data_IF_664635949813
#
_entry.id   IF_664635949813
#
_cell.length_a   1.000
_cell.length_b   1.000
_cell.length_c   1.000
_cell.angle_alpha   90.00
_cell.angle_beta   90.00
_cell.angle_gamma   90.00
#
_symmetry.space_group_name_H-M   'P 1'
#
loop_
_entity.id
_entity.type
_entity.pdbx_description
1 polymer ?
#
# COMPACT_ATOMS: atom_id res chain seq x y z
N UNK A 1 -26.69 44.64 30.88
CA UNK A 1 -25.70 43.93 31.46
C UNK A 1 -25.45 42.52 31.49
N UNK A 2 -26.97 41.84 30.67
CA UNK A 2 -27.05 40.16 30.51
C UNK A 2 -25.98 40.32 28.91
N UNK A 3 -26.38 40.99 27.92
CA UNK A 3 -25.80 41.68 26.65
C UNK A 3 -24.11 41.84 26.69
N UNK A 4 -23.70 42.45 27.86
CA UNK A 4 -22.59 43.20 27.85
C UNK A 4 -21.48 41.80 28.60
N UNK A 5 -21.92 41.06 29.23
CA UNK A 5 -21.29 40.11 29.93
C UNK A 5 -21.62 38.68 28.80
N UNK A 6 -22.47 38.57 27.69
CA UNK A 6 -22.21 37.67 26.63
C UNK A 6 -21.76 37.84 25.69
N UNK A 7 -21.33 39.76 25.56
CA UNK A 7 -20.40 40.14 24.58
C UNK A 7 -19.13 39.70 25.02
N UNK A 8 -18.49 40.16 26.45
CA UNK A 8 -17.54 40.10 26.84
C UNK A 8 -16.79 38.64 26.86
N UNK A 9 -17.49 37.67 27.09
CA UNK A 9 -17.57 35.91 27.24
C UNK A 9 -17.08 35.69 25.80
N UNK A 10 -17.85 35.63 24.69
CA UNK A 10 -17.45 35.43 23.44
C UNK A 10 -16.55 35.99 22.89
N UNK A 11 -16.50 37.41 22.99
CA UNK A 11 -15.34 37.97 23.24
C UNK A 11 -13.94 37.79 23.61
N UNK A 12 -13.62 36.97 24.61
CA UNK A 12 -12.69 36.18 25.56
C UNK A 12 -12.46 34.87 25.15
N UNK A 13 -14.00 33.95 24.81
CA UNK A 13 -13.26 32.92 24.02
C UNK A 13 -12.60 33.03 22.91
N UNK A 14 -13.13 34.15 22.20
CA UNK A 14 -12.09 34.48 20.79
C UNK A 14 -10.68 34.44 20.91
N UNK A 15 -10.65 35.26 22.06
CA UNK A 15 -9.56 35.91 22.59
C UNK A 15 -8.31 34.94 23.11
N UNK A 16 -8.75 33.93 23.75
CA UNK A 16 -8.26 32.85 24.96
C UNK A 16 -7.70 32.03 23.45
N UNK A 17 -8.19 31.60 22.45
CA UNK A 17 -7.50 30.99 21.39
C UNK A 17 -6.19 31.79 20.31
N UNK A 18 -5.32 31.24 21.27
CA UNK A 18 -4.49 31.37 20.23
C UNK A 18 -3.80 31.71 18.88
N UNK A 19 -4.32 32.77 18.21
CA UNK A 19 -3.53 33.08 16.76
C UNK A 19 -2.61 31.92 15.93
N UNK A 20 -3.01 30.91 15.51
CA UNK A 20 -2.04 29.72 15.20
C UNK A 20 -0.96 30.77 14.10
N UNK A 21 0.57 30.23 13.87
CA UNK A 21 0.73 31.53 13.41
C UNK A 21 0.97 30.87 12.02
N UNK A 22 1.92 29.08 11.84
CA UNK A 22 1.75 28.16 11.09
C UNK A 22 1.35 26.66 11.42
N UNK A 23 1.64 25.85 10.73
CA UNK A 23 1.75 24.33 10.92
C UNK A 23 0.66 23.31 10.76
N UNK A 24 0.26 22.39 10.78
CA UNK A 24 -0.62 21.78 10.73
C UNK A 24 -1.97 21.83 11.48
N UNK A 25 -3.47 22.31 11.12
CA UNK A 25 -4.45 22.42 11.50
C UNK A 25 -4.63 21.30 11.91
N UNK A 26 -5.39 20.79 13.25
CA UNK A 26 -6.25 19.82 13.69
C UNK A 26 -7.91 19.76 13.57
N UNK A 27 -8.48 19.10 13.07
CA UNK A 27 -9.99 19.31 12.52
C UNK A 27 -10.52 18.18 12.61
N UNK A 28 -11.87 17.93 12.66
CA UNK A 28 -12.44 16.71 13.59
C UNK A 28 -12.73 16.27 12.02
N UNK A 29 -12.67 14.91 11.64
CA UNK A 29 -12.96 14.02 10.19
C UNK A 29 -13.96 14.30 9.38
N UNK A 30 -15.41 15.10 10.11
CA UNK A 30 -16.60 15.53 9.44
C UNK A 30 -16.14 17.05 8.68
N UNK A 31 -15.83 18.00 9.41
CA UNK A 31 -15.29 19.10 9.20
C UNK A 31 -14.42 19.24 7.72
N UNK A 32 -12.95 18.01 8.20
CA UNK A 32 -12.14 17.69 7.01
C UNK A 32 -12.91 16.95 5.51
N UNK A 33 -13.60 16.11 6.04
CA UNK A 33 -14.32 15.55 4.86
C UNK A 33 -15.07 16.35 3.97
N UNK A 34 -15.58 17.41 4.92
CA UNK A 34 -16.50 18.43 4.33
C UNK A 34 -15.78 19.72 3.23
N UNK A 35 -14.45 19.97 3.85
CA UNK A 35 -13.64 20.88 3.07
C UNK A 35 -13.45 20.10 1.74
N UNK A 36 -13.04 18.97 2.21
CA UNK A 36 -12.02 17.91 0.91
C UNK A 36 -13.42 17.86 0.05
N UNK A 37 -14.47 17.79 0.08
CA UNK A 37 -15.98 18.25 -0.89
C UNK A 37 -16.11 19.25 -1.42
N UNK A 38 -16.02 20.17 -0.53
CA UNK A 38 -16.20 21.62 -1.15
C UNK A 38 -15.49 22.33 -1.77
N UNK A 39 -14.26 21.86 -1.67
CA UNK A 39 -12.82 21.68 -2.24
C UNK A 39 -12.53 21.40 -3.71
N UNK A 40 -13.44 20.25 -3.98
CA UNK A 40 -13.48 19.54 -5.06
C UNK A 40 -12.35 18.40 -5.11
N UNK A 41 -11.80 18.50 -3.73
CA UNK A 41 -10.71 17.68 -3.44
C UNK A 41 -10.91 16.25 -3.01
N UNK A 42 -12.06 15.50 -2.69
CA UNK A 42 -12.70 14.39 -2.48
C UNK A 42 -12.14 12.95 -3.36
N UNK A 43 -11.30 12.01 -2.59
CA UNK A 43 -10.91 10.80 -3.79
C UNK A 43 -12.50 9.85 -3.47
N UNK A 44 -12.47 9.02 -4.33
CA UNK A 44 -13.73 7.96 -4.22
C UNK A 44 -12.84 6.71 -3.40
N UNK A 45 -11.50 6.83 -2.66
CA UNK A 45 -10.94 6.36 -1.60
C UNK A 45 -11.27 6.82 -0.33
N UNK A 46 -11.57 6.22 0.45
CA UNK A 46 -11.93 6.40 1.96
C UNK A 46 -11.51 5.41 3.31
N UNK A 47 -11.27 6.22 4.63
CA UNK A 47 -11.31 5.19 5.63
C UNK A 47 -11.63 5.69 7.00
N UNK A 48 -12.81 4.80 7.32
CA UNK A 48 -13.74 5.49 8.39
C UNK A 48 -14.58 6.50 7.83
N UNK A 49 -14.90 6.53 6.69
CA UNK A 49 -15.72 7.51 5.87
C UNK A 49 -14.94 9.02 5.55
N UNK A 50 -13.79 9.20 5.86
CA UNK A 50 -12.90 10.22 5.78
C UNK A 50 -12.33 9.84 4.34
N UNK A 51 -13.05 10.58 2.62
CA UNK A 51 -12.09 10.78 2.17
C UNK A 51 -10.12 10.82 1.96
N UNK A 52 -9.71 10.32 0.56
CA UNK A 52 -8.58 10.77 1.11
C UNK A 52 -8.19 12.14 0.14
N UNK A 53 -7.20 12.57 -0.19
CA UNK A 53 -7.31 13.57 -1.04
C UNK A 53 -7.01 13.10 -2.29
N UNK A 54 -8.17 13.73 -3.52
CA UNK A 54 -7.80 13.04 -4.38
C UNK A 54 -6.70 12.80 -5.02
N UNK A 55 -5.94 12.01 -5.89
CA UNK A 55 -5.19 11.52 -6.80
C UNK A 55 -4.05 11.05 -5.47
N UNK A 56 -4.00 11.31 -4.33
CA UNK A 56 -2.56 11.26 -3.11
C UNK A 56 -2.72 9.28 -3.35
N UNK A 57 -3.66 8.65 -3.57
CA UNK A 57 -3.30 7.37 -3.40
C UNK A 57 -1.83 7.07 -4.51
N UNK A 58 -1.50 7.51 -5.65
CA UNK A 58 -0.44 7.29 -6.14
C UNK A 58 0.87 8.11 -5.34
N UNK A 59 0.80 8.16 -3.97
CA UNK A 59 1.53 8.81 -3.56
C UNK A 59 1.97 7.89 -2.77
N UNK A 60 1.53 6.67 -2.39
CA UNK A 60 1.93 5.81 -1.45
C UNK A 60 1.10 5.77 -0.37
N UNK A 61 0.67 5.17 1.02
CA UNK A 61 0.03 5.12 2.25
C UNK A 61 1.09 3.76 3.13
N UNK A 62 1.36 5.16 4.09
CA UNK A 62 2.10 4.09 5.59
C UNK A 62 1.13 4.33 6.43
N UNK A 63 0.62 2.73 6.92
CA UNK A 63 -0.59 2.94 8.03
C UNK A 63 0.52 2.58 8.90
N UNK A 64 0.53 3.01 10.26
CA UNK A 64 1.28 2.64 11.18
C UNK A 64 0.66 2.37 12.49
N UNK A 65 1.00 1.68 13.32
CA UNK A 65 0.75 1.39 14.43
C UNK A 65 0.76 0.38 15.34
N UNK A 66 0.88 0.40 16.98
CA UNK A 66 1.02 -1.06 17.11
C UNK A 66 -0.23 -2.22 16.98
N UNK A 67 0.16 -3.32 17.68
CA UNK A 67 -0.82 -4.65 17.72
C UNK A 67 -2.00 -4.27 17.85
N UNK A 68 -3.00 -4.66 17.32
CA UNK A 68 -4.48 -4.53 17.84
C UNK A 68 -5.37 -2.94 17.42
N UNK A 69 -4.35 -1.99 17.26
CA UNK A 69 -4.63 -0.69 16.26
C UNK A 69 -5.50 -0.45 15.28
N UNK A 70 -5.72 -1.85 14.57
CA UNK A 70 -6.79 -1.58 13.63
C UNK A 70 -6.27 -1.72 12.10
N UNK A 71 -4.67 -1.27 11.92
CA UNK A 71 -4.15 -2.10 10.99
C UNK A 71 -4.84 -2.79 9.47
N UNK A 72 -5.28 -3.68 10.38
CA UNK A 72 -5.96 -5.04 9.29
C UNK A 72 -7.33 -4.74 9.05
N UNK A 73 -7.98 -4.07 9.73
CA UNK A 73 -9.33 -2.72 9.12
C UNK A 73 -9.35 -2.29 8.46
N UNK A 74 -8.27 -1.44 8.37
CA UNK A 74 -8.55 -0.13 7.44
C UNK A 74 -7.57 -1.33 5.88
N UNK A 75 -7.24 -1.96 5.78
CA UNK A 75 -6.79 -3.07 4.50
C UNK A 75 -8.47 -3.48 4.24
N UNK A 76 -9.15 -4.50 5.30
CA UNK A 76 -10.38 -4.61 5.13
C UNK A 76 -11.40 -3.50 4.50
N UNK A 77 -11.14 -2.18 4.83
CA UNK A 77 -11.87 -1.22 4.65
C UNK A 77 -11.51 -1.06 2.98
N UNK A 78 -10.15 -1.06 2.62
CA UNK A 78 -9.75 -0.51 1.48
C UNK A 78 -9.68 -1.53 0.03
N UNK A 79 -9.84 -2.53 0.15
CA UNK A 79 -9.93 -3.75 -0.43
C UNK A 79 -11.28 -3.87 -1.24
N UNK A 80 -12.48 -4.11 -0.48
CA UNK A 80 -13.24 -3.96 -1.18
C UNK A 80 -13.65 -2.24 -2.12
N UNK A 81 -13.24 -1.59 -1.51
CA UNK A 81 -13.12 0.27 -2.33
C UNK A 81 -12.51 -0.36 -4.08
N UNK A 82 -11.36 -1.20 -4.15
CA UNK A 82 -10.64 -1.16 -4.88
C UNK A 82 -11.44 -1.75 -6.07
N UNK A 83 -11.72 -3.25 -5.08
CA UNK A 83 -12.87 -4.10 -5.96
C UNK A 83 -14.06 -2.97 -6.61
N UNK A 84 -14.51 -2.30 -6.41
CA UNK A 84 -15.81 -1.97 -6.61
C UNK A 84 -15.41 -1.13 -7.57
N UNK A 85 -13.92 -0.34 -7.68
CA UNK A 85 -13.84 0.64 -8.83
C UNK A 85 -13.17 0.25 -9.98
N UNK A 86 -13.28 -1.41 -9.76
CA UNK A 86 -12.22 -2.22 -11.06
C UNK A 86 -10.68 -2.09 -11.02
N UNK A 87 -10.53 -1.74 -10.13
CA UNK A 87 -9.14 -1.21 -9.70
C UNK A 87 -8.62 -2.38 -9.44
N UNK A 88 -7.12 -2.85 -9.97
CA UNK A 88 -5.86 -3.87 -9.36
C UNK A 88 -5.32 -3.86 -8.17
N UNK A 89 -4.91 -5.21 -7.69
CA UNK A 89 -4.21 -5.07 -6.40
C UNK A 89 -3.32 -6.53 -5.99
N UNK A 90 -2.52 -5.97 -5.66
CA UNK A 90 -1.49 -6.87 -5.01
C UNK A 90 -1.14 -7.30 -3.91
N UNK A 91 -1.43 -8.61 -2.91
CA UNK A 91 -1.74 -8.39 -1.46
C UNK A 91 -0.69 -9.47 -1.43
N UNK A 92 0.48 -9.13 -0.42
CA UNK A 92 1.36 -10.19 0.42
C UNK A 92 0.66 -10.45 1.54
N UNK A 93 -0.22 -11.48 1.54
CA UNK A 93 -0.70 -12.23 2.57
C UNK A 93 0.04 -13.08 3.44
N UNK A 94 0.38 -12.98 4.20
CA UNK A 94 1.36 -13.89 5.27
C UNK A 94 0.50 -14.36 6.12
N UNK A 95 -0.93 -14.62 6.21
CA UNK A 95 -1.33 -14.95 7.08
C UNK A 95 -2.79 -15.87 6.71
N UNK A 96 -2.95 -15.57 5.33
CA UNK A 96 -4.10 -16.19 4.82
C UNK A 96 -5.54 -15.49 4.70
N UNK A 97 -5.17 -14.63 5.57
CA UNK A 97 -6.86 -14.09 6.00
C UNK A 97 -7.58 -13.11 5.01
N UNK A 98 -6.63 -12.68 4.32
CA UNK A 98 -7.41 -11.88 2.92
C UNK A 98 -8.00 -12.72 1.86
N UNK A 99 -7.07 -14.06 1.70
CA UNK A 99 -7.17 -15.01 0.85
C UNK A 99 -8.65 -15.23 1.27
N UNK A 100 -8.88 -15.70 2.31
CA UNK A 100 -10.30 -16.70 3.05
C UNK A 100 -11.11 -15.42 2.54
N UNK A 101 -11.24 -14.11 2.97
CA UNK A 101 -12.28 -12.68 3.03
C UNK A 101 -12.43 -12.54 1.71
N UNK A 102 -11.83 -12.46 1.04
CA UNK A 102 -12.01 -11.95 -0.61
C UNK A 102 -11.16 -12.14 -1.65
N UNK A 103 -10.59 -13.46 -1.24
CA UNK A 103 -10.39 -14.29 -2.68
C UNK A 103 -11.67 -14.62 -3.74
N UNK A 104 -11.70 -14.10 -4.78
CA UNK A 104 -12.53 -15.22 -5.84
C UNK A 104 -11.86 -15.51 -7.16
N UNK A 105 -12.06 -17.48 -6.71
CA UNK A 105 -11.28 -17.81 -7.64
C UNK A 105 -12.20 -18.13 -8.66
N UNK A 106 -12.70 -17.58 -9.75
CA UNK A 106 -13.08 -16.84 -11.46
C UNK A 106 -12.33 -15.99 -11.56
N UNK A 107 -11.55 -15.03 -10.57
CA UNK A 107 -11.00 -13.99 -11.02
C UNK A 107 -9.81 -13.47 -10.44
N UNK A 108 -9.83 -13.70 -9.57
CA UNK A 108 -8.61 -13.58 -9.29
C UNK A 108 -7.53 -14.76 -8.73
N UNK A 109 -6.16 -14.33 -8.82
CA UNK A 109 -4.91 -15.28 -9.80
C UNK A 109 -4.01 -15.22 -7.98
N UNK A 110 -3.58 -16.66 -7.47
CA UNK A 110 -2.66 -17.11 -6.06
C UNK A 110 -1.80 -17.37 -6.63
N UNK A 111 -0.56 -16.82 -6.17
CA UNK A 111 0.59 -17.39 -6.05
C UNK A 111 1.35 -18.01 -4.47
N UNK A 112 0.92 -18.94 -4.34
CA UNK A 112 2.10 -19.99 -3.28
C UNK A 112 2.34 -21.12 -3.77
N UNK A 113 3.65 -21.29 -3.81
CA UNK A 113 4.11 -22.60 -4.07
C UNK A 113 3.81 -24.17 -3.29
N UNK A 114 3.11 -23.87 -2.28
CA UNK A 114 2.49 -24.66 -1.57
C UNK A 114 0.98 -25.63 -1.55
N UNK A 115 0.36 -24.33 -2.80
CA UNK A 115 -1.36 -24.28 -2.96
C UNK A 115 -1.19 -25.07 -4.29
N UNK A 116 -2.16 -26.20 -4.27
CA UNK A 116 -2.70 -27.03 -5.77
C UNK A 116 -2.99 -25.82 -6.64
N UNK A 117 -3.81 -25.55 -6.59
CA UNK A 117 -4.62 -24.84 -7.36
C UNK A 117 -3.80 -22.93 -7.53
N UNK A 118 -2.74 -22.91 -6.91
CA UNK A 118 -1.54 -21.44 -7.27
C UNK A 118 -1.55 -21.46 -8.73
N UNK A 119 -1.42 -20.28 -8.89
CA UNK A 119 -0.38 -19.97 -10.62
C UNK A 119 0.99 -20.55 -10.25
N UNK A 120 1.43 -20.98 -11.45
CA UNK A 120 2.63 -21.55 -11.67
C UNK A 120 3.82 -20.16 -12.24
N UNK A 121 4.97 -20.04 -11.78
CA UNK A 121 5.77 -18.56 -11.64
C UNK A 121 7.38 -19.09 -11.87
N UNK A 122 8.12 -19.12 -13.08
CA UNK A 122 9.35 -19.50 -13.30
C UNK A 122 9.96 -18.03 -13.51
N UNK A 123 11.31 -17.94 -12.34
CA UNK A 123 11.39 -16.72 -12.67
C UNK A 123 12.16 -15.96 -13.78
N UNK A 124 12.34 -16.84 -14.99
CA UNK A 124 12.30 -15.88 -16.45
C UNK A 124 11.13 -15.94 -17.30
N UNK A 125 10.09 -16.47 -16.76
CA UNK A 125 8.95 -15.96 -17.27
C UNK A 125 8.66 -14.43 -17.22
N UNK A 126 9.34 -13.94 -16.63
CA UNK A 126 9.21 -12.41 -16.64
C UNK A 126 10.51 -11.59 -17.53
N UNK A 127 11.32 -12.64 -18.07
CA UNK A 127 12.68 -11.73 -18.60
C UNK A 127 12.30 -12.21 -20.21
N UNK A 128 12.62 -10.78 -20.87
CA UNK A 128 12.59 -10.56 -22.06
C UNK A 128 13.78 -9.94 -22.82
N UNK A 129 14.55 -9.24 -22.05
CA UNK A 129 16.08 -8.68 -22.43
C UNK A 129 17.43 -9.41 -21.89
N UNK A 130 18.49 -9.45 -21.83
CA UNK A 130 19.69 -9.75 -21.26
C UNK A 130 20.30 -9.04 -19.92
N UNK A 131 19.16 -8.19 -19.50
CA UNK A 131 19.37 -7.42 -18.28
C UNK A 131 18.14 -7.79 -17.52
N UNK A 132 17.07 -8.29 -18.08
CA UNK A 132 15.81 -8.89 -16.89
C UNK A 132 16.80 -10.22 -16.40
N UNK A 133 17.56 -11.14 -16.72
CA UNK A 133 17.82 -11.87 -15.88
C UNK A 133 18.72 -11.74 -14.93
N UNK A 134 19.28 -9.89 -15.04
CA UNK A 134 20.72 -9.82 -13.90
C UNK A 134 19.65 -9.31 -13.17
N UNK A 135 18.50 -8.45 -13.36
CA UNK A 135 17.44 -7.54 -12.27
C UNK A 135 16.54 -8.81 -11.31
N UNK A 136 16.24 -9.97 -12.05
CA UNK A 136 15.53 -10.80 -11.27
C UNK A 136 16.92 -12.04 -10.55
N UNK A 137 18.01 -12.07 -10.39
CA UNK A 137 18.58 -12.41 -9.76
C UNK A 137 19.26 -11.85 -8.93
N UNK A 138 19.30 -10.42 -9.42
CA UNK A 138 19.55 -9.67 -7.81
C UNK A 138 18.54 -9.27 -7.19
N UNK A 139 17.21 -9.72 -7.50
CA UNK A 139 15.61 -9.97 -6.22
C UNK A 139 16.02 -10.85 -5.40
N UNK A 140 16.52 -12.00 -5.84
CA UNK A 140 17.01 -13.11 -4.79
C UNK A 140 18.10 -12.75 -4.05
N UNK A 141 18.98 -11.94 -4.42
CA UNK A 141 19.75 -11.42 -3.23
C UNK A 141 19.27 -10.40 -2.38
N UNK A 142 19.90 -10.50 -0.82
CA UNK A 142 20.46 -9.09 0.16
C UNK A 142 21.11 -8.58 -0.57
N UNK A 143 21.83 -8.25 -1.51
CA UNK A 143 23.10 -7.47 -1.97
C UNK A 143 22.86 -5.94 -1.58
N UNK A 144 23.79 -5.48 -0.47
CA UNK A 144 23.67 -4.18 -0.22
C UNK A 144 25.09 -3.68 -0.51
N UNK A 145 24.95 -2.58 -1.71
CA UNK A 145 26.14 -2.16 -1.97
C UNK A 145 27.25 -1.08 -1.20
N UNK A 146 26.62 -1.24 -0.02
CA UNK A 146 27.57 -0.58 1.19
C UNK A 146 28.36 -1.55 1.59
N UNK A 147 28.13 -3.05 1.81
CA UNK A 147 29.13 -4.15 2.17
C UNK A 147 29.60 -4.64 0.16
N UNK A 148 30.81 -4.27 0.02
CA UNK A 148 31.33 -5.30 -0.80
C UNK A 148 31.42 -7.03 -1.25
N UNK A 149 30.48 -7.61 -1.10
CA UNK A 149 29.81 -8.62 -1.19
C UNK A 149 29.98 -9.90 -1.98
N UNK A 150 31.59 -9.75 -2.02
CA UNK A 150 32.00 -10.83 -2.67
C UNK A 150 31.28 -11.68 -3.36
N UNK A 151 30.77 -12.59 -2.32
CA UNK A 151 29.91 -13.97 -2.41
C UNK A 151 28.27 -13.59 -2.94
N UNK A 152 27.68 -12.50 -2.22
CA UNK A 152 26.72 -11.68 -3.07
C UNK A 152 26.47 -11.46 -4.64
N UNK A 153 27.56 -11.31 -4.86
CA UNK A 153 27.49 -10.73 -6.24
C UNK A 153 28.01 -11.47 -7.21
N UNK A 154 28.82 -12.53 -6.67
CA UNK A 154 29.05 -13.81 -7.39
C UNK A 154 27.83 -14.53 -7.82
N UNK A 155 27.33 -14.83 -6.37
CA UNK A 155 26.39 -15.68 -6.37
C UNK A 155 24.93 -15.19 -7.70
N UNK A 156 24.74 -13.96 -7.59
CA UNK A 156 23.86 -13.43 -8.45
C UNK A 156 24.16 -13.25 -9.50
N UNK A 157 25.51 -13.26 -10.39
CA UNK A 157 26.20 -13.49 -11.63
C UNK A 157 25.88 -15.02 -12.03
N UNK A 158 25.70 -15.85 -11.42
CA UNK A 158 25.84 -17.36 -11.39
C UNK A 158 24.32 -17.75 -11.81
N UNK A 159 23.65 -17.31 -10.65
CA UNK A 159 21.99 -17.42 -11.20
C UNK A 159 21.75 -16.72 -12.25
N UNK A 160 22.27 -15.53 -12.38
CA UNK A 160 21.78 -14.45 -13.91
C UNK A 160 22.31 -15.54 -14.92
N UNK A 161 23.14 -16.22 -15.03
CA UNK A 161 23.55 -16.88 -16.14
C UNK A 161 22.93 -18.15 -16.11
N UNK A 162 22.70 -19.06 -14.99
CA UNK A 162 21.87 -20.33 -15.24
C UNK A 162 20.64 -19.76 -15.63
N UNK A 163 19.52 -18.52 -15.07
CA UNK A 163 18.27 -18.50 -15.47
C UNK A 163 18.27 -18.64 -17.26
N UNK A 164 19.48 -17.64 -17.42
CA UNK A 164 19.70 -16.98 -19.05
C UNK A 164 19.40 -18.51 -19.72
N UNK A 165 20.33 -20.02 -19.41
CA UNK A 165 20.46 -20.94 -19.90
C UNK A 165 19.07 -21.87 -19.89
N UNK A 166 18.67 -21.90 -18.68
CA UNK A 166 17.11 -22.53 -18.39
C UNK A 166 15.83 -21.88 -18.83
N UNK A 167 16.09 -20.68 -19.72
CA UNK A 167 14.68 -19.53 -20.08
C UNK A 167 13.92 -20.62 -20.89
N UNK A 168 14.33 -21.35 -21.78
CA UNK A 168 13.45 -22.29 -22.44
C UNK A 168 12.84 -23.45 -21.74
N UNK A 169 13.61 -23.81 -20.55
CA UNK A 169 12.60 -25.06 -20.15
C UNK A 169 11.34 -24.57 -19.02
N UNK A 170 10.47 -25.60 -19.62
CA UNK A 170 9.06 -25.62 -18.69
C UNK A 170 8.57 -26.54 -17.53
N UNK A 171 9.74 -27.05 -16.95
CA UNK A 171 9.84 -27.85 -15.65
C UNK A 171 9.04 -27.13 -14.52
N UNK A 172 7.95 -27.11 -14.89
CA UNK A 172 6.45 -27.19 -14.08
C UNK A 172 5.71 -28.31 -13.76
N UNK A 173 5.96 -28.92 -13.27
CA UNK A 173 5.34 -30.10 -12.43
C UNK A 173 3.64 -29.72 -12.73
N UNK A 174 3.10 -30.29 -13.78
CA UNK A 174 1.56 -30.55 -13.90
C UNK A 174 1.13 -31.31 -12.89
#
# INVERSE_FOLDING_TARGET
MIISIVFFTAQGKKTIIKAKIRGADFVGYKCLAKMLKSAKKASKIRFGGLPLVKNSERLHILITGTTGTGKTNMLNELLPQIRLHKDRAIIVDTTGTFIDRFFDPKCDKLLNPLEKNSEQWLPWNDCFEAADFHDIASSFSNYTPKLDDFFAKNAELVLSEALKLYKDDKDIIK
#
